data_IF_735615417857
#
_entry.id   IF_735615417857
#
_cell.length_a   1.000
_cell.length_b   1.000
_cell.length_c   1.000
_cell.angle_alpha   90.00
_cell.angle_beta   90.00
_cell.angle_gamma   90.00
#
_symmetry.space_group_name_H-M   'P 1'
#
loop_
_entity.id
_entity.type
_entity.pdbx_description
1 polymer ?
#
# COMPACT_ATOMS: atom_id res chain seq x y z
N UNK A 1 -15.85 -2.61 6.73
CA UNK A 1 -14.06 -2.56 7.98
C UNK A 1 -13.34 -1.63 7.39
N UNK A 2 -12.87 -0.75 8.13
CA UNK A 2 -11.94 0.42 7.56
C UNK A 2 -10.01 -0.48 8.13
N UNK A 3 -9.75 -0.38 7.02
CA UNK A 3 -7.92 -0.58 6.60
C UNK A 3 -7.25 0.84 5.81
N UNK A 4 -5.99 0.61 5.96
CA UNK A 4 -5.01 1.68 5.13
C UNK A 4 -4.08 0.54 4.77
N UNK A 5 -3.88 1.14 3.47
CA UNK A 5 -3.24 0.69 2.60
C UNK A 5 -2.17 1.39 2.40
N UNK A 6 -1.12 0.76 2.59
CA UNK A 6 0.50 1.25 2.07
C UNK A 6 1.02 1.35 0.64
N UNK A 7 1.78 1.59 0.12
CA UNK A 7 2.05 1.77 -1.09
C UNK A 7 3.57 2.31 -1.30
N UNK A 8 4.70 1.95 -2.23
CA UNK A 8 5.97 2.12 -2.32
C UNK A 8 6.52 1.84 -3.70
N UNK A 9 7.97 2.07 -4.09
CA UNK A 9 8.60 2.00 -5.29
C UNK A 9 8.16 1.54 -6.67
N UNK A 10 6.99 2.02 -6.88
CA UNK A 10 6.12 1.87 -7.99
C UNK A 10 6.70 2.46 -9.03
N UNK A 11 7.48 2.92 -9.05
CA UNK A 11 8.70 3.71 -10.22
C UNK A 11 9.95 3.62 -10.91
N UNK A 12 9.83 4.17 -12.12
CA UNK A 12 10.95 3.62 -12.72
C UNK A 12 11.76 4.67 -13.34
N UNK A 13 12.97 5.10 -13.60
CA UNK A 13 13.42 5.81 -14.70
C UNK A 13 12.81 5.86 -15.93
N UNK A 14 12.13 5.21 -16.22
CA UNK A 14 11.20 5.37 -17.81
C UNK A 14 10.04 6.03 -17.24
N UNK A 15 9.27 6.03 -16.09
CA UNK A 15 8.55 6.92 -16.11
C UNK A 15 7.91 6.12 -15.06
N UNK A 16 6.39 6.52 -14.81
CA UNK A 16 5.26 6.40 -13.66
C UNK A 16 6.03 7.60 -11.82
N UNK A 17 5.18 7.41 -11.13
CA UNK A 17 5.02 7.68 -10.04
C UNK A 17 4.40 7.24 -8.43
N UNK A 18 4.69 6.99 -7.93
CA UNK A 18 3.67 6.33 -6.45
C UNK A 18 2.58 6.95 -6.48
N UNK A 19 2.59 8.39 -6.41
CA UNK A 19 0.97 9.09 -6.32
C UNK A 19 0.06 9.20 -7.38
N UNK A 20 0.75 8.58 -8.85
CA UNK A 20 -0.43 8.65 -9.59
C UNK A 20 -0.75 6.73 -9.99
N UNK A 21 0.06 6.00 -9.41
CA UNK A 21 -0.56 4.85 -9.02
C UNK A 21 -1.26 4.17 -8.04
N UNK A 22 -1.39 5.37 -6.86
CA UNK A 22 -1.99 5.47 -6.01
C UNK A 22 -3.44 6.21 -6.33
N UNK A 23 -3.35 7.03 -7.05
CA UNK A 23 -4.59 7.65 -7.38
C UNK A 23 -5.26 6.87 -8.36
N UNK A 24 -4.50 6.08 -8.99
CA UNK A 24 -5.50 4.93 -10.47
C UNK A 24 -5.87 3.71 -9.26
N UNK A 25 -5.71 3.61 -8.33
CA UNK A 25 -6.15 2.34 -7.11
C UNK A 25 -7.33 3.34 -6.46
N UNK A 26 -6.94 4.58 -6.35
CA UNK A 26 -8.08 5.08 -5.72
C UNK A 26 -9.77 5.61 -6.99
N UNK A 27 -8.84 5.76 -8.13
CA UNK A 27 -10.04 6.07 -8.90
C UNK A 27 -10.82 4.93 -9.24
N UNK A 28 -10.16 3.52 -9.10
CA UNK A 28 -10.50 2.55 -9.35
C UNK A 28 -11.83 1.81 -8.14
N UNK A 29 -11.86 2.37 -7.27
CA UNK A 29 -12.44 2.13 -5.90
C UNK A 29 -13.95 1.51 -6.20
N UNK A 30 -14.59 2.72 -7.21
CA UNK A 30 -16.16 2.67 -7.42
C UNK A 30 -16.62 1.18 -8.24
N UNK A 31 -15.58 0.45 -8.62
CA UNK A 31 -15.75 -0.88 -9.44
C UNK A 31 -15.56 -1.78 -8.76
N UNK A 32 -14.75 -1.45 -7.55
CA UNK A 32 -13.83 -2.64 -6.61
C UNK A 32 -14.61 -3.18 -5.20
N UNK A 33 -14.49 -4.06 -4.80
CA UNK A 33 -15.06 -4.92 -3.62
C UNK A 33 -14.67 -3.87 -2.41
N UNK A 34 -13.93 -2.32 -2.66
CA UNK A 34 -13.80 -1.18 -1.73
C UNK A 34 -14.05 -0.11 -2.04
N UNK A 35 -13.65 0.86 -0.98
CA UNK A 35 -13.83 2.17 -0.76
C UNK A 35 -13.11 2.96 -0.70
N UNK A 36 -12.22 4.30 -1.09
CA UNK A 36 -12.12 5.10 -0.39
C UNK A 36 -12.11 5.87 0.29
N UNK A 37 -11.62 6.35 1.12
CA UNK A 37 -12.24 7.36 1.93
C UNK A 37 -11.49 8.07 2.81
N UNK A 38 -11.51 9.56 2.80
CA UNK A 38 -10.48 10.39 3.35
C UNK A 38 -9.98 11.11 2.23
N UNK A 39 -8.46 11.84 2.58
CA UNK A 39 -7.47 12.10 1.91
C UNK A 39 -6.45 11.39 1.93
N UNK A 40 -5.80 10.83 0.33
CA UNK A 40 -4.35 10.14 0.72
C UNK A 40 -3.51 10.61 1.60
N UNK A 41 -2.47 10.28 2.02
CA UNK A 41 -1.61 10.37 2.70
C UNK A 41 0.11 10.42 1.83
N UNK A 42 0.92 11.68 2.06
CA UNK A 42 1.65 11.70 1.71
C UNK A 42 3.17 11.23 2.23
N UNK A 43 4.06 10.79 2.20
CA UNK A 43 4.43 10.37 3.61
C UNK A 43 5.74 10.35 3.00
N UNK A 44 7.08 11.14 2.81
CA UNK A 44 8.62 11.43 2.73
C UNK A 44 9.25 10.63 4.01
N UNK A 45 10.16 9.75 3.63
CA UNK A 45 10.27 8.77 4.36
C UNK A 45 11.86 9.06 4.78
N UNK A 46 12.90 9.54 4.32
CA UNK A 46 14.71 10.62 4.46
C UNK A 46 14.21 11.89 4.03
N UNK A 47 13.96 12.98 4.97
CA UNK A 47 14.08 14.08 4.72
C UNK A 47 15.58 14.61 3.85
N UNK A 48 16.40 14.34 4.75
CA UNK A 48 17.94 14.42 4.50
C UNK A 48 18.38 14.05 3.14
N UNK A 49 17.93 13.55 2.10
CA UNK A 49 17.87 13.09 0.98
C UNK A 49 17.07 13.65 -0.22
N UNK A 50 17.80 15.27 -0.73
CA UNK A 50 16.96 15.89 -1.10
C UNK A 50 16.72 15.49 -2.91
N UNK A 51 17.43 14.86 -3.25
CA UNK A 51 17.84 14.56 -4.79
C UNK A 51 17.43 12.93 -4.61
N UNK A 52 16.41 12.55 -3.72
CA UNK A 52 16.33 11.08 -3.84
C UNK A 52 15.30 11.63 -4.43
N UNK A 53 15.24 10.96 -5.81
CA UNK A 53 13.31 10.73 -6.04
C UNK A 53 12.46 9.51 -6.15
N UNK A 54 13.32 8.42 -6.15
CA UNK A 54 13.03 7.04 -6.28
C UNK A 54 12.53 6.16 -4.92
N UNK A 55 11.80 5.67 -4.56
CA UNK A 55 11.48 4.86 -3.48
C UNK A 55 12.08 5.90 -1.71
N UNK A 56 11.73 6.84 -1.94
CA UNK A 56 11.78 8.11 -0.76
C UNK A 56 10.49 8.66 -0.31
N UNK A 57 9.34 8.08 -1.18
CA UNK A 57 8.16 8.52 -0.52
C UNK A 57 6.96 7.56 -0.96
N UNK A 58 6.33 7.34 0.54
CA UNK A 58 5.37 6.27 -0.04
C UNK A 58 3.67 6.79 0.30
N UNK A 59 2.82 6.44 -0.44
CA UNK A 59 1.25 6.83 -0.15
C UNK A 59 0.63 6.23 0.56
N UNK A 60 -0.59 6.28 1.30
CA UNK A 60 -1.32 5.47 2.32
C UNK A 60 -2.39 6.17 2.15
N UNK A 61 -3.41 5.07 1.28
CA UNK A 61 -4.71 5.11 1.31
C UNK A 61 -5.94 4.69 2.45
N UNK A 62 -6.53 5.47 2.73
CA UNK A 62 -7.69 5.25 3.69
C UNK A 62 -8.83 4.01 3.20
N UNK A 63 -8.80 2.61 3.36
CA UNK A 63 -9.84 2.23 2.50
C UNK A 63 -10.89 1.55 3.62
N UNK A 64 -12.44 1.34 2.90
CA UNK A 64 -13.52 0.85 3.73
C UNK A 64 -13.57 -0.47 2.42
N UNK A 65 -13.50 -1.77 3.35
CA UNK A 65 -14.09 -2.86 2.73
C UNK A 65 -14.64 -3.90 3.24
N UNK A 66 -15.91 -5.02 2.59
CA UNK A 66 -16.43 -5.96 3.04
C UNK A 66 -15.41 -7.24 3.32
N UNK A 67 -14.35 -7.11 2.34
CA UNK A 67 -13.48 -8.17 2.77
C UNK A 67 -12.12 -7.80 2.46
N UNK A 68 -11.25 -8.08 3.60
CA UNK A 68 -9.73 -7.62 3.51
C UNK A 68 -8.93 -8.78 2.75
N UNK A 69 -8.75 -9.63 2.50
CA UNK A 69 -8.42 -10.42 1.95
C UNK A 69 -8.44 -10.40 0.20
N UNK A 70 -9.60 -10.61 -0.10
CA UNK A 70 -10.01 -10.18 -1.35
C UNK A 70 -9.68 -8.33 -2.39
N UNK A 71 -9.98 -7.65 -0.75
CA UNK A 71 -9.49 -7.01 -1.57
C UNK A 71 -7.97 -6.42 -1.36
N UNK A 72 -7.27 -6.68 -0.63
CA UNK A 72 -5.69 -6.79 -0.77
C UNK A 72 -5.65 -7.30 -2.06
N UNK A 73 -6.13 -8.33 -2.41
CA UNK A 73 -5.41 -9.15 -3.99
C UNK A 73 -5.95 -8.05 -4.97
N UNK A 74 -7.49 -7.28 -4.86
CA UNK A 74 -7.51 -6.19 -5.91
C UNK A 74 -6.85 -5.47 -5.71
N UNK A 75 -6.14 -4.53 -4.58
CA UNK A 75 -4.96 -3.63 -4.66
C UNK A 75 -3.90 -4.20 -5.39
N UNK A 76 -3.21 -5.28 -5.10
CA UNK A 76 -2.20 -5.58 -5.65
C UNK A 76 -1.64 -6.29 -7.00
N UNK A 77 -3.12 -6.66 -7.78
CA UNK A 77 -3.33 -6.60 -9.10
C UNK A 77 -3.37 -5.53 -9.94
N UNK A 78 -3.83 -4.53 -9.29
CA UNK A 78 -3.85 -2.91 -9.94
C UNK A 78 -2.18 -2.26 -9.73
N UNK A 79 -2.02 -2.40 -8.75
CA UNK A 79 0.14 -2.03 -8.77
C UNK A 79 0.48 -3.14 -9.19
N UNK A 80 0.41 -4.43 -9.85
CA UNK A 80 1.14 -5.12 -10.42
C UNK A 80 0.73 -4.99 -12.00
N UNK A 81 -0.10 -4.40 -12.20
CA UNK A 81 -0.42 -4.23 -13.90
C UNK A 81 -0.05 -2.77 -13.94
N UNK A 82 0.19 -1.82 -13.38
CA UNK A 82 0.53 -0.27 -13.83
C UNK A 82 1.78 -0.01 -12.99
N UNK A 83 2.07 -0.56 -11.96
CA UNK A 83 4.17 -0.88 -11.79
C UNK A 83 5.33 -0.84 -13.30
N UNK A 84 6.14 -0.17 -13.15
CA UNK A 84 6.83 -0.27 -14.45
C UNK A 84 8.23 -1.67 -13.31
N UNK A 85 7.92 -2.38 -12.68
CA UNK A 85 8.31 -3.62 -12.62
C UNK A 85 9.92 -4.21 -13.39
N UNK A 86 9.20 -3.97 -15.06
CA UNK A 86 9.93 -4.72 -15.74
C UNK A 86 11.10 -3.50 -15.90
N UNK A 87 11.47 -2.44 -15.74
CA UNK A 87 12.64 -1.82 -15.99
C UNK A 87 13.06 -1.01 -14.32
N UNK A 88 12.52 -1.85 -13.44
CA UNK A 88 13.51 -2.08 -12.22
C UNK A 88 12.62 -1.68 -11.32
N UNK A 89 11.58 -0.94 -11.27
CA UNK A 89 10.87 -0.73 -9.95
C UNK A 89 10.62 -2.16 -8.98
N UNK A 90 10.27 -1.64 -7.76
CA UNK A 90 9.98 -3.15 -6.90
C UNK A 90 9.19 -2.79 -5.90
N UNK A 91 7.89 -2.50 -6.17
CA UNK A 91 6.23 -2.14 -5.94
C UNK A 91 5.92 -3.04 -4.62
N UNK A 92 6.10 -1.86 -3.60
CA UNK A 92 5.15 -2.78 -2.14
C UNK A 92 3.85 -2.33 -1.83
N UNK A 93 3.32 -3.11 -1.42
CA UNK A 93 1.65 -3.01 -1.11
C UNK A 93 1.36 -3.66 0.20
N UNK A 94 1.74 -3.03 1.79
CA UNK A 94 0.69 -3.22 2.76
C UNK A 94 -0.59 -2.84 3.16
N UNK A 95 -1.45 -3.89 3.31
CA UNK A 95 -2.85 -3.18 3.84
C UNK A 95 -2.64 -3.55 5.57
N UNK A 96 -2.88 -2.99 6.63
CA UNK A 96 -3.33 -2.86 7.79
C UNK A 96 -4.55 -3.20 8.34
N UNK A 97 -5.42 -4.32 8.78
CA UNK A 97 -6.66 -4.62 9.08
C UNK A 97 -6.48 -3.46 10.41
N UNK A 98 -7.54 -2.84 10.36
CA UNK A 98 -8.21 -2.09 12.02
C UNK A 98 -7.31 -1.52 12.19
N UNK A 99 -6.89 -0.06 11.70
CA UNK A 99 -5.84 1.07 11.83
C UNK A 99 -5.75 1.17 13.44
N UNK A 100 -7.09 1.02 14.32
CA UNK A 100 -6.67 1.28 16.30
C UNK A 100 -5.84 0.06 16.58
N UNK A 101 -5.93 -0.69 15.92
CA UNK A 101 -4.99 -1.91 16.40
C UNK A 101 -3.02 -1.37 16.70
N UNK A 102 -2.78 -0.71 15.93
CA UNK A 102 -1.80 0.35 15.70
C UNK A 102 -1.38 1.12 17.23
N UNK A 103 -0.82 0.73 17.29
CA UNK A 103 -0.42 1.43 18.88
C UNK A 103 0.02 2.89 19.05
N UNK A 104 0.62 3.62 17.44
CA UNK A 104 0.61 4.95 17.69
C UNK A 104 -0.11 5.64 17.18
N UNK A 105 -1.20 4.57 16.28
CA UNK A 105 -2.58 5.46 15.66
C UNK A 105 -3.63 5.41 16.95
N UNK A 106 -3.79 4.18 18.35
CA UNK A 106 -4.53 3.97 18.47
C UNK A 106 -4.40 5.58 19.49
N UNK A 107 -3.54 5.72 20.44
CA UNK A 107 -3.00 6.79 21.04
C UNK A 107 -3.58 8.07 20.42
N UNK A 108 -3.76 8.24 19.09
CA UNK A 108 -3.66 9.85 18.76
C UNK A 108 -5.45 9.74 18.06
N UNK A 109 -6.17 8.48 18.38
CA UNK A 109 -7.48 7.78 17.92
C UNK A 109 -8.26 8.27 19.46
N UNK A 110 -7.76 7.94 20.84
CA UNK A 110 -7.77 8.13 21.96
C UNK A 110 -8.85 6.84 22.81
N UNK A 111 -7.99 6.08 21.56
CA UNK A 111 -8.91 4.47 21.95
C UNK A 111 -7.51 3.22 22.33
N UNK A 112 -7.57 2.56 23.45
CA UNK A 112 -6.80 1.56 23.37
C UNK A 112 -6.52 0.58 22.57
N UNK A 113 -5.70 0.00 22.22
CA UNK A 113 -5.77 -1.23 21.33
C UNK A 113 -6.66 -2.56 21.86
N UNK A 114 -7.76 -2.63 21.03
CA UNK A 114 -8.60 -4.13 21.49
C UNK A 114 -8.15 -5.66 21.00
N UNK A 115 -7.40 -5.54 20.64
CA UNK A 115 -6.53 -6.85 20.10
C UNK A 115 -5.40 -6.55 19.19
N UNK A 116 -4.46 -7.79 18.39
CA UNK A 116 -3.71 -7.59 17.55
C UNK A 116 -3.98 -7.41 16.42
N UNK A 117 -3.33 -6.76 15.67
CA UNK A 117 -3.54 -5.98 14.47
C UNK A 117 -2.97 -7.14 13.26
N UNK A 118 -3.72 -7.20 12.04
CA UNK A 118 -2.90 -8.50 11.35
C UNK A 118 -2.74 -7.17 9.77
N UNK A 119 -1.35 -7.43 9.50
CA UNK A 119 -1.06 -6.59 8.46
C UNK A 119 -0.86 -7.90 7.22
N UNK A 120 -1.41 -7.30 5.71
CA UNK A 120 -1.17 -8.32 4.50
C UNK A 120 -0.38 -7.63 4.02
N UNK A 121 1.17 -7.97 3.49
CA UNK A 121 2.34 -7.71 2.51
C UNK A 121 2.43 -8.45 1.54
N UNK A 122 2.73 -7.90 0.12
CA UNK A 122 3.02 -8.24 -0.34
C UNK A 122 4.42 -7.21 -1.70
N UNK A 123 4.69 -7.50 -2.44
CA UNK A 123 6.07 -7.26 -2.96
C UNK A 123 6.02 -7.67 -4.47
N UNK A 124 6.67 -7.08 -5.51
CA UNK A 124 6.89 -7.75 -6.61
C UNK A 124 8.65 -7.99 -6.89
N UNK A 125 9.00 -9.63 -7.26
CA UNK A 125 10.03 -9.98 -7.31
C UNK A 125 11.32 -9.27 -8.06
N UNK A 126 12.08 -9.19 -7.56
CA UNK A 126 13.52 -8.47 -8.07
C UNK A 126 13.73 -9.00 -9.35
N UNK A 127 13.47 -9.14 -10.58
CA UNK A 127 13.90 -9.82 -11.70
C UNK A 127 12.30 -11.18 -12.09
N UNK A 128 12.32 -11.12 -12.99
CA UNK A 128 11.72 -12.02 -13.97
C UNK A 128 11.98 -13.38 -13.67
N UNK A 129 11.94 -13.87 -12.60
CA UNK A 129 11.85 -15.41 -12.48
C UNK A 129 10.34 -15.54 -12.15
N UNK A 130 9.76 -16.38 -13.07
CA UNK A 130 8.43 -16.79 -12.80
C UNK A 130 8.34 -17.70 -11.69
N UNK A 131 7.05 -17.08 -11.18
CA UNK A 131 6.62 -17.43 -10.09
C UNK A 131 6.33 -17.62 -8.44
N UNK A 132 6.65 -16.16 -7.88
CA UNK A 132 6.74 -15.92 -6.88
C UNK A 132 6.74 -14.03 -6.35
N UNK A 133 5.60 -13.48 -6.37
CA UNK A 133 4.99 -13.15 -5.85
C UNK A 133 4.69 -13.31 -4.61
N UNK A 134 5.19 -12.85 -3.11
CA UNK A 134 5.17 -13.55 -2.04
C UNK A 134 3.83 -12.53 -1.40
N UNK A 135 2.78 -13.25 -0.84
CA UNK A 135 1.62 -12.50 -0.19
C UNK A 135 2.13 -13.29 1.57
N UNK A 136 2.08 -12.22 2.29
CA UNK A 136 2.23 -13.20 3.49
C UNK A 136 1.56 -11.68 4.72
N UNK A 137 0.76 -12.68 5.51
CA UNK A 137 0.40 -12.13 6.80
C UNK A 137 1.16 -11.84 7.97
N UNK A 138 1.58 -10.57 8.55
CA UNK A 138 1.96 -10.16 9.80
C UNK A 138 0.99 -10.15 10.87
N UNK A 139 1.20 -11.10 12.21
CA UNK A 139 0.44 -10.47 13.16
C UNK A 139 0.94 -10.06 14.19
N UNK A 140 1.56 -9.07 14.77
CA UNK A 140 1.72 -8.80 16.14
C UNK A 140 1.98 -9.35 16.89
#
# INVERSE_FOLDING_TARGET
MKCLVGIDDTDSSKGFCTTYLAFKVASQSSHANFRVFGYPRLVRLNPNVPFKTRGNAAVCLPLETEEVKETFESVCSIVERLSDAGNGANPGVVLLHDPRTAPYLSERMGCLPSSLGTAWVWWAPRRALPSTSRMTTLTN
#
